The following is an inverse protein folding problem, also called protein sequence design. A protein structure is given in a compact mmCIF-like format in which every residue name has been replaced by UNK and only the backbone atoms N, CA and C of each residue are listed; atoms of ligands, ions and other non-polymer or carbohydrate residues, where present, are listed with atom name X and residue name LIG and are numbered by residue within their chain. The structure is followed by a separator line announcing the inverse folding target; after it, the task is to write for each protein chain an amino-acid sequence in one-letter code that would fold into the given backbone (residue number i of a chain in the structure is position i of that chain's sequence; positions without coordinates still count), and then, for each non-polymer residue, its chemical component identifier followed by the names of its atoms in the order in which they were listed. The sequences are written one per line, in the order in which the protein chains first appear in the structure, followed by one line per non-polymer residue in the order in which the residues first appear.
data_IF_045922673753
#
_entry.id   IF_045922673753
#
_cell.length_a   1.000
_cell.length_b   1.000
_cell.length_c   1.000
_cell.angle_alpha   90.00
_cell.angle_beta   90.00
_cell.angle_gamma   90.00
#
_symmetry.space_group_name_H-M   'P 1'
#
loop_
_entity.id
_entity.type
_entity.pdbx_description
1 polymer ?
#
# COMPACT_ATOMS: atom_id res chain seq x y z
N UNK A 1 -18.70 -2.36 -13.60
CA UNK A 1 -17.49 -1.86 -12.85
C UNK A 1 -17.86 -3.43 -12.32
N UNK A 2 -16.69 -3.35 -11.57
CA UNK A 2 -15.92 -5.19 -10.87
C UNK A 2 -16.41 -4.46 -9.43
N UNK A 3 -17.50 -5.38 -8.16
CA UNK A 3 -17.33 -4.86 -7.37
C UNK A 3 -16.53 -4.99 -6.04
N UNK A 4 -15.85 -3.92 -5.24
CA UNK A 4 -15.13 -3.96 -4.13
C UNK A 4 -14.68 -5.31 -3.65
N UNK A 5 -13.21 -5.62 -3.01
CA UNK A 5 -13.79 -6.86 -2.09
C UNK A 5 -14.24 -6.59 -0.66
N UNK A 6 -13.92 -4.87 0.11
CA UNK A 6 -14.57 -4.75 1.12
C UNK A 6 -16.21 -4.95 0.67
N UNK A 7 -16.55 -4.75 -0.41
CA UNK A 7 -18.11 -4.48 -0.56
C UNK A 7 -18.93 -6.18 -1.17
N UNK A 8 -18.17 -6.65 -1.99
CA UNK A 8 -18.30 -8.15 -1.51
C UNK A 8 -18.39 -8.57 -0.12
N UNK A 9 -17.24 -8.37 0.88
CA UNK A 9 -17.54 -9.43 2.06
C UNK A 9 -18.98 -8.63 2.95
N UNK A 10 -19.00 -7.22 2.73
CA UNK A 10 -19.99 -6.35 3.36
C UNK A 10 -21.22 -7.24 3.09
N UNK A 11 -21.52 -7.58 1.73
CA UNK A 11 -23.07 -8.19 1.45
C UNK A 11 -23.20 -9.92 2.02
N UNK A 12 -21.98 -10.29 2.28
CA UNK A 12 -21.99 -11.56 3.17
C UNK A 12 -21.97 -11.59 4.47
N UNK A 13 -21.57 -10.36 5.32
CA UNK A 13 -21.03 -10.44 6.45
C UNK A 13 -22.08 -10.86 7.45
N UNK A 14 -23.49 -10.58 7.43
CA UNK A 14 -24.32 -10.72 8.10
C UNK A 14 -24.42 -12.65 8.23
N UNK A 15 -24.49 -13.16 7.14
CA UNK A 15 -24.24 -14.83 6.97
C UNK A 15 -22.89 -15.41 7.13
N UNK A 16 -21.62 -14.77 7.30
CA UNK A 16 -20.34 -14.88 7.77
C UNK A 16 -20.66 -15.18 9.44
N UNK A 17 -21.47 -14.42 9.68
CA UNK A 17 -21.20 -14.19 11.14
C UNK A 17 -22.02 -15.34 11.74
N UNK A 18 -23.01 -15.46 11.22
CA UNK A 18 -24.14 -16.48 11.86
C UNK A 18 -23.47 -18.00 11.42
N UNK A 19 -22.90 -18.54 10.29
CA UNK A 19 -22.08 -19.37 10.18
C UNK A 19 -21.17 -19.57 11.49
N UNK A 20 -20.24 -18.26 11.51
CA UNK A 20 -19.02 -18.22 12.25
C UNK A 20 -19.78 -18.72 14.17
N UNK A 21 -20.61 -17.99 14.40
CA UNK A 21 -21.80 -18.44 15.56
C UNK A 21 -22.19 -20.15 15.90
N UNK A 22 -22.40 -20.71 14.31
CA UNK A 22 -22.85 -21.98 14.89
C UNK A 22 -21.67 -23.03 14.64
N UNK A 23 -20.09 -22.32 15.02
CA UNK A 23 -18.98 -23.03 15.69
C UNK A 23 -18.31 -23.20 13.94
N UNK A 24 -18.09 -22.91 12.36
CA UNK A 24 -18.06 -23.53 11.49
C UNK A 24 -16.86 -23.05 11.49
N UNK A 25 -15.61 -23.81 11.21
CA UNK A 25 -13.97 -22.81 10.05
C UNK A 25 -14.15 -21.71 9.52
N UNK A 26 -13.62 -20.70 9.59
CA UNK A 26 -13.07 -19.85 8.61
C UNK A 26 -12.85 -20.14 7.33
N UNK A 27 -12.12 -21.24 7.07
CA UNK A 27 -12.15 -21.93 5.42
C UNK A 27 -13.27 -22.31 5.10
N UNK A 28 -14.11 -23.24 5.88
CA UNK A 28 -15.13 -23.58 5.52
C UNK A 28 -16.26 -22.82 5.17
N UNK A 29 -16.59 -21.70 6.28
CA UNK A 29 -17.17 -20.28 5.60
C UNK A 29 -16.91 -20.02 4.21
N UNK A 30 -15.33 -19.62 3.92
CA UNK A 30 -15.33 -18.75 2.56
C UNK A 30 -15.26 -20.04 1.98
N UNK A 31 -14.97 -21.51 1.59
CA UNK A 31 -15.29 -22.33 0.47
C UNK A 31 -16.88 -22.36 0.14
N UNK A 32 -17.84 -21.96 1.05
CA UNK A 32 -18.99 -22.08 1.23
C UNK A 32 -19.88 -20.90 0.19
N UNK A 33 -18.91 -19.86 0.46
CA UNK A 33 -19.10 -18.65 -0.60
C UNK A 33 -18.87 -18.59 -1.63
N UNK A 34 -17.44 -19.51 -1.98
CA UNK A 34 -16.91 -19.42 -3.62
C UNK A 34 -17.83 -20.43 -4.14
N UNK A 35 -18.18 -21.64 -3.57
CA UNK A 35 -18.99 -22.80 -4.30
C UNK A 35 -20.40 -21.72 -4.80
N UNK A 36 -21.19 -21.12 -3.76
CA UNK A 36 -21.92 -19.80 -3.90
C UNK A 36 -22.24 -18.77 -4.72
N UNK A 37 -20.43 -18.80 -5.59
CA UNK A 37 -20.80 -17.45 -6.23
C UNK A 37 -20.93 -16.27 -5.84
N UNK A 38 -20.91 -15.93 -4.53
CA UNK A 38 -20.97 -14.43 -3.31
C UNK A 38 -19.82 -13.88 -3.45
N UNK A 39 -18.55 -14.40 -3.42
CA UNK A 39 -17.48 -13.70 -3.22
C UNK A 39 -16.39 -14.15 -4.20
N UNK A 40 -15.59 -13.54 -4.71
CA UNK A 40 -14.46 -13.55 -5.87
C UNK A 40 -12.98 -13.30 -5.49
N UNK A 41 -13.15 -12.92 -4.29
CA UNK A 41 -11.55 -12.09 -3.67
C UNK A 41 -11.28 -13.63 -2.96
N UNK A 42 -9.85 -13.85 -2.70
CA UNK A 42 -8.76 -15.02 -2.10
C UNK A 42 -9.23 -15.15 -0.77
N UNK A 43 -8.84 -16.02 -0.53
CA UNK A 43 -9.31 -16.25 1.44
C UNK A 43 -8.38 -15.13 1.98
N UNK A 44 -7.23 -15.11 1.58
CA UNK A 44 -6.08 -14.13 2.09
C UNK A 44 -6.59 -13.14 2.60
N UNK A 45 -7.44 -12.29 0.97
CA UNK A 45 -8.08 -10.98 1.55
C UNK A 45 -9.47 -10.82 2.38
N UNK A 46 -10.36 -11.87 1.81
CA UNK A 46 -12.16 -12.46 2.71
C UNK A 46 -10.99 -12.09 4.27
N UNK A 47 -10.19 -13.70 4.69
CA UNK A 47 -9.63 -13.03 6.23
C UNK A 47 -9.26 -11.99 6.94
N UNK A 48 -8.43 -11.19 6.31
CA UNK A 48 -8.21 -9.93 6.56
C UNK A 48 -9.04 -8.79 6.48
N UNK A 49 -9.98 -9.21 5.68
CA UNK A 49 -10.64 -8.12 5.82
C UNK A 49 -12.03 -8.59 7.01
N UNK A 50 -11.87 -9.59 7.22
CA UNK A 50 -13.02 -10.20 8.16
C UNK A 50 -12.30 -10.25 9.68
N UNK A 51 -10.64 -10.11 9.52
CA UNK A 51 -10.33 -9.94 11.32
C UNK A 51 -10.44 -8.10 11.16
N UNK A 52 -10.46 -7.34 10.14
CA UNK A 52 -10.38 -5.66 10.34
C UNK A 52 -11.75 -5.01 10.06
N UNK A 53 -12.61 -5.44 9.59
CA UNK A 53 -14.05 -5.08 9.87
C UNK A 53 -14.53 -4.32 10.86
N UNK A 54 -14.43 -4.61 11.91
CA UNK A 54 -14.76 -3.79 13.14
C UNK A 54 -13.71 -2.87 13.35
N UNK A 55 -12.82 -2.63 13.04
CA UNK A 55 -11.82 -1.28 13.70
C UNK A 55 -11.83 -0.83 13.08
N UNK A 56 -12.58 0.21 13.74
CA UNK A 56 -13.02 2.09 13.82
C UNK A 56 -11.35 2.72 13.08
N UNK A 57 -10.31 2.65 13.54
CA UNK A 57 -9.62 3.99 12.71
C UNK A 57 -8.65 2.54 11.59
N UNK A 58 -8.48 2.61 10.70
CA UNK A 58 -7.51 2.08 9.77
C UNK A 58 -6.17 2.40 10.09
N UNK A 59 -6.13 3.51 10.60
CA UNK A 59 -4.28 4.04 10.29
C UNK A 59 -3.98 4.42 12.28
N UNK A 60 -4.98 4.08 12.79
CA UNK A 60 -4.82 4.25 14.27
C UNK A 60 -3.72 3.05 15.38
N UNK A 61 -3.29 2.03 13.89
CA UNK A 61 -2.72 0.80 14.73
C UNK A 61 -1.21 0.84 15.07
N UNK A 62 -1.10 1.31 16.40
CA UNK A 62 0.59 1.01 17.01
C UNK A 62 0.68 -0.17 16.61
N UNK A 63 1.56 -0.48 15.52
CA UNK A 63 2.60 -1.40 15.33
C UNK A 63 2.74 -1.94 16.20
N UNK A 64 2.50 -3.01 16.86
CA UNK A 64 3.27 -3.63 17.39
C UNK A 64 4.33 -4.67 16.62
N UNK A 65 5.34 -3.82 16.88
CA UNK A 65 6.61 -4.39 16.11
C UNK A 65 7.43 -5.48 16.96
N UNK A 66 6.94 -6.63 16.40
CA UNK A 66 8.02 -8.14 17.29
C UNK A 66 9.05 -7.66 17.24
N UNK A 67 9.43 -7.51 18.54
CA UNK A 67 11.38 -6.87 19.09
C UNK A 67 11.61 -8.06 18.19
N UNK A 68 12.67 -8.60 17.28
CA UNK A 68 13.34 -9.38 16.60
C UNK A 68 14.67 -9.05 17.88
N UNK A 69 15.21 -9.76 18.44
CA UNK A 69 16.58 -9.13 19.04
C UNK A 69 17.39 -8.90 17.97
N UNK A 70 17.95 -7.59 18.10
CA UNK A 70 18.94 -7.59 17.35
C UNK A 70 20.24 -7.92 17.79
N UNK A 71 20.80 -8.99 17.37
CA UNK A 71 22.12 -9.22 17.21
C UNK A 71 23.04 -7.99 16.72
N UNK A 72 23.38 -6.85 17.54
CA UNK A 72 24.19 -5.75 17.44
C UNK A 72 25.24 -6.32 16.94
N UNK A 73 25.80 -6.92 15.45
CA UNK A 73 27.26 -6.82 15.33
C UNK A 73 27.46 -5.54 15.06
N UNK A 74 28.72 -4.99 15.08
CA UNK A 74 29.19 -3.88 15.34
C UNK A 74 29.56 -3.24 13.43
N UNK A 75 28.47 -3.30 12.65
CA UNK A 75 28.42 -3.01 11.20
C UNK A 75 29.37 -1.96 11.46
N UNK A 76 30.27 -1.66 10.24
CA UNK A 76 31.11 -0.79 9.41
C UNK A 76 30.34 0.41 9.59
N UNK A 77 30.89 1.53 10.13
CA UNK A 77 30.01 2.86 10.25
C UNK A 77 30.40 3.55 8.72
N UNK A 78 29.35 3.48 8.06
CA UNK A 78 29.23 4.27 6.90
C UNK A 78 29.44 5.69 7.41
N UNK A 79 30.09 6.52 6.41
CA UNK A 79 30.42 8.05 7.08
C UNK A 79 28.77 8.64 7.03
N UNK A 80 29.52 9.43 8.18
CA UNK A 80 27.91 10.18 8.48
C UNK A 80 28.65 11.64 7.58
N UNK A 81 27.68 12.35 6.43
CA UNK A 81 27.59 13.08 5.76
C UNK A 81 28.09 14.68 6.87
N UNK A 82 28.50 15.22 6.22
CA UNK A 82 29.16 16.55 7.47
C UNK A 82 29.17 17.40 6.48
N UNK A 83 28.15 18.57 7.25
CA UNK A 83 28.33 20.08 6.74
C UNK A 83 29.47 20.68 6.78
N UNK A 84 30.19 21.43 6.46
CA UNK A 84 31.28 22.04 6.97
C UNK A 84 30.36 23.38 6.57
N UNK A 85 30.88 24.83 8.14
CA UNK A 85 30.44 25.86 8.38
C UNK A 85 31.51 26.84 7.81
N UNK A 86 32.03 26.26 6.32
CA UNK A 86 33.10 27.00 5.63
C UNK A 86 32.27 27.94 4.85
N UNK A 87 32.50 29.18 4.57
CA UNK A 87 31.84 30.32 4.07
C UNK A 87 32.05 29.63 2.43
N UNK A 88 30.77 29.87 1.62
CA UNK A 88 31.08 29.41 0.31
C UNK A 88 32.06 30.35 -0.38
N UNK A 89 32.86 29.75 -1.33
CA UNK A 89 33.52 30.42 -2.26
C UNK A 89 32.85 32.00 -3.02
N UNK A 90 33.18 33.08 -2.68
CA UNK A 90 32.47 33.97 -3.38
C UNK A 90 33.27 34.48 -4.72
N UNK A 91 33.32 33.19 -5.88
CA UNK A 91 33.76 33.65 -7.48
C UNK A 91 32.65 33.71 -7.96
N UNK A 92 32.76 34.89 -8.34
CA UNK A 92 31.77 35.31 -9.02
C UNK A 92 30.04 34.69 -9.24
N UNK A 93 28.84 35.20 -9.13
CA UNK A 93 27.54 35.31 -9.39
C UNK A 93 27.23 35.74 -10.86
N UNK A 94 27.59 35.00 -11.47
CA UNK A 94 27.10 35.09 -13.00
C UNK A 94 25.15 33.57 -12.87
N UNK A 95 24.63 34.63 -12.39
CA UNK A 95 23.04 34.50 -12.35
C UNK A 95 22.91 34.28 -13.85
N UNK A 96 22.28 32.86 -14.02
CA UNK A 96 21.48 32.12 -15.17
C UNK A 96 21.38 33.07 -16.48
N UNK A 97 22.26 33.01 -17.69
CA UNK A 97 21.43 32.48 -18.81
C UNK A 97 20.96 31.16 -18.91
N UNK A 98 19.77 30.96 -18.74
CA UNK A 98 19.04 29.45 -19.45
C UNK A 98 18.96 30.01 -20.88
N UNK A 99 19.95 29.09 -21.41
CA UNK A 99 19.42 28.91 -23.41
C UNK A 99 18.33 28.35 -23.39
N UNK A 100 17.07 28.74 -23.71
CA UNK A 100 16.12 27.72 -24.13
C UNK A 100 16.75 26.70 -25.67
N UNK A 101 16.82 25.65 -25.13
CA UNK A 101 17.28 25.09 -26.38
C UNK A 101 15.63 24.52 -26.98
N UNK A 102 15.36 24.98 -27.93
CA UNK A 102 14.43 24.71 -29.30
C UNK A 102 14.55 23.46 -30.11
N UNK A 103 14.30 22.59 -29.05
CA UNK A 103 14.77 21.15 -29.71
C UNK A 103 14.02 19.94 -28.99
N UNK A 104 12.28 20.78 -29.11
CA UNK A 104 11.61 19.75 -28.73
C UNK A 104 10.40 19.23 -29.89
N UNK A 105 10.87 17.95 -30.51
CA UNK A 105 10.36 17.22 -31.37
C UNK A 105 8.90 17.36 -31.23
N UNK A 106 7.78 17.61 -32.36
CA UNK A 106 6.53 17.57 -31.74
C UNK A 106 5.90 16.52 -31.71
N UNK A 107 5.24 16.50 -30.63
CA UNK A 107 4.26 15.13 -30.26
C UNK A 107 3.20 15.49 -31.06
N UNK A 108 2.98 13.82 -32.13
CA UNK A 108 1.78 13.86 -32.53
C UNK A 108 0.91 13.20 -31.60
N UNK A 109 -0.46 13.91 -31.75
CA UNK A 109 -1.76 13.29 -31.22
C UNK A 109 -2.39 12.18 -31.57
N UNK A 110 -2.18 10.96 -31.19
CA UNK A 110 -2.88 9.91 -32.57
C UNK A 110 -4.22 9.80 -31.67
N UNK A 111 -5.73 10.28 -32.64
CA UNK A 111 -6.81 10.31 -32.66
C UNK A 111 -7.39 8.92 -31.87
N UNK A 112 -8.16 8.49 -31.09
CA UNK A 112 -9.16 7.34 -31.14
C UNK A 112 -10.02 7.30 -32.30
N UNK A 113 -9.97 5.87 -33.20
CA UNK A 113 -11.14 6.01 -33.98
C UNK A 113 -11.98 5.17 -33.31
N UNK A 114 -13.27 5.36 -33.99
CA UNK A 114 -14.91 4.98 -33.53
C UNK A 114 -15.20 4.17 -33.95
#
# INVERSE_FOLDING_TARGET
MKPSCKSQYLAVHNEAKALFAQGYSKKTIYDHFIEKDKIHMSYVAWAKIMENHDQKFPFGQKKFKKEKPISQTPGKIRGKFSHSNDPYPIEDATDSIVEEKENEKPFNLIKKEK
#
